data_IF_628150046949
#
_entry.id   IF_628150046949
#
_cell.length_a   1.000
_cell.length_b   1.000
_cell.length_c   1.000
_cell.angle_alpha   90.00
_cell.angle_beta   90.00
_cell.angle_gamma   90.00
#
_symmetry.space_group_name_H-M   'P 1'
#
loop_
_entity.id
_entity.type
_entity.pdbx_description
1 polymer ?
#
# COMPACT_ATOMS: atom_id res chain seq x y z
N UNK A 1 -10.00 -4.85 -27.48
CA UNK A 1 -10.52 -4.24 -26.21
C UNK A 1 -9.63 -2.70 -26.46
N UNK A 2 -9.92 -1.35 -26.62
CA UNK A 2 -9.42 -0.24 -26.30
C UNK A 2 -8.37 -0.11 -24.92
N UNK A 3 -7.03 -0.34 -24.94
CA UNK A 3 -6.10 0.06 -23.98
C UNK A 3 -6.48 1.36 -23.79
N UNK A 4 -6.76 1.97 -22.78
CA UNK A 4 -7.53 3.94 -22.32
C UNK A 4 -7.53 3.84 -20.83
N UNK A 5 -6.45 4.54 -20.70
CA UNK A 5 -6.33 4.88 -19.21
C UNK A 5 -5.70 3.98 -18.11
N UNK A 6 -4.48 3.59 -18.13
CA UNK A 6 -4.25 3.24 -16.54
C UNK A 6 -4.78 3.97 -15.77
N UNK A 7 -5.24 3.41 -15.02
CA UNK A 7 -5.83 4.22 -13.85
C UNK A 7 -4.79 3.96 -12.97
N UNK A 8 -4.73 5.55 -12.33
CA UNK A 8 -3.53 6.01 -11.30
C UNK A 8 -2.67 4.86 -10.78
N UNK A 9 -1.65 4.62 -11.00
CA UNK A 9 -0.77 3.57 -10.23
C UNK A 9 0.44 4.36 -9.70
N UNK A 10 0.73 4.02 -8.42
CA UNK A 10 1.79 4.14 -7.68
C UNK A 10 2.71 3.32 -7.89
N UNK A 11 3.97 3.50 -8.42
CA UNK A 11 5.17 2.17 -8.05
C UNK A 11 6.39 3.21 -7.49
N UNK A 12 6.21 2.22 -6.24
CA UNK A 12 7.19 3.22 -5.51
C UNK A 12 8.50 2.27 -5.14
N UNK A 13 9.94 2.51 -4.89
CA UNK A 13 11.02 1.84 -5.21
C UNK A 13 11.50 2.01 -3.74
N UNK A 14 11.90 1.28 -2.73
CA UNK A 14 12.36 1.60 -1.39
C UNK A 14 14.23 1.08 -1.94
N UNK A 15 15.12 2.40 -2.29
CA UNK A 15 16.28 1.90 -1.98
C UNK A 15 17.21 1.33 -1.06
N UNK A 16 18.26 0.49 -1.62
CA UNK A 16 18.70 -0.56 -0.51
C UNK A 16 17.96 -1.18 0.92
N UNK A 17 17.07 -1.52 0.72
CA UNK A 17 16.19 -2.37 1.37
C UNK A 17 16.29 -2.60 2.80
N UNK A 18 17.99 -3.29 2.96
CA UNK A 18 18.31 -4.20 3.81
C UNK A 18 19.00 -2.39 5.06
N UNK A 19 19.03 -1.43 4.36
CA UNK A 19 19.59 -0.15 5.42
C UNK A 19 18.26 0.39 5.98
N UNK A 20 17.02 0.60 5.60
CA UNK A 20 16.17 0.82 6.15
C UNK A 20 15.30 0.16 6.94
N UNK A 21 15.68 -0.64 7.56
CA UNK A 21 14.48 -1.53 8.53
C UNK A 21 14.88 -1.10 9.97
N UNK A 22 15.59 0.61 9.90
CA UNK A 22 15.32 1.09 10.79
C UNK A 22 14.12 1.83 11.97
N UNK A 23 13.42 2.54 10.76
CA UNK A 23 12.15 2.88 11.22
C UNK A 23 10.69 1.94 11.39
N UNK A 24 10.21 2.55 12.06
CA UNK A 24 9.12 1.28 12.48
C UNK A 24 7.89 1.24 11.17
N UNK A 25 7.85 2.55 10.58
CA UNK A 25 7.50 2.98 9.11
C UNK A 25 7.77 3.55 8.53
N UNK A 26 7.53 3.34 6.68
CA UNK A 26 7.91 3.79 5.83
C UNK A 26 6.95 4.63 4.98
N UNK A 27 6.63 6.07 4.78
CA UNK A 27 5.89 6.29 3.71
C UNK A 27 6.06 6.47 2.69
N UNK A 28 5.14 6.17 1.53
CA UNK A 28 5.29 5.93 0.00
C UNK A 28 5.28 7.96 -0.09
N UNK A 29 5.72 8.26 -1.69
CA UNK A 29 4.99 9.78 -1.71
C UNK A 29 3.36 9.83 -2.08
N UNK A 30 2.64 10.55 -1.34
CA UNK A 30 1.39 10.40 -1.90
C UNK A 30 0.86 10.23 -3.17
N UNK A 31 -0.27 9.69 -3.75
CA UNK A 31 -0.89 9.87 -4.95
C UNK A 31 -2.09 10.07 -5.15
N UNK A 32 -2.88 10.36 -6.46
CA UNK A 32 -4.34 10.90 -5.99
C UNK A 32 -5.24 9.51 -7.13
N UNK A 33 -6.36 9.03 -6.69
CA UNK A 33 -7.01 8.41 -7.20
C UNK A 33 -8.85 8.83 -7.17
N UNK A 34 -9.32 8.83 -7.53
CA UNK A 34 -11.06 8.72 -7.59
C UNK A 34 -10.76 10.38 -6.56
N UNK A 35 -10.39 11.42 -7.21
CA UNK A 35 -9.97 12.75 -6.17
C UNK A 35 -10.01 12.33 -5.02
N UNK A 36 -9.47 11.39 -4.14
CA UNK A 36 -8.62 11.29 -3.03
C UNK A 36 -7.04 11.05 -2.88
N UNK A 37 -6.56 11.66 -2.58
CA UNK A 37 -4.65 11.27 -1.78
C UNK A 37 -4.82 10.07 -1.29
N UNK A 38 -3.55 9.25 -1.16
CA UNK A 38 -3.44 8.13 -0.76
C UNK A 38 -2.08 7.63 -0.50
N UNK A 39 -1.65 7.27 0.18
CA UNK A 39 -0.42 6.52 0.63
C UNK A 39 -0.35 5.30 0.90
N UNK A 40 0.81 4.74 0.75
CA UNK A 40 1.38 3.28 1.21
C UNK A 40 2.46 3.30 2.63
N UNK A 41 2.01 2.86 3.59
CA UNK A 41 2.39 2.59 5.26
C UNK A 41 3.00 1.10 4.78
N UNK A 42 4.55 1.28 4.58
CA UNK A 42 5.21 0.20 4.71
C UNK A 42 5.77 -0.06 5.96
N UNK A 43 5.59 -1.27 6.95
CA UNK A 43 6.31 -1.51 8.44
C UNK A 43 6.87 -2.79 7.69
N UNK A 44 8.45 -2.77 7.28
CA UNK A 44 9.81 -3.35 7.18
C UNK A 44 9.93 -4.72 8.61
N UNK A 45 9.58 -4.49 9.82
CA UNK A 45 9.40 -5.11 10.68
C UNK A 45 8.26 -5.54 11.29
N UNK A 46 7.21 -5.23 10.85
CA UNK A 46 5.65 -5.99 11.01
C UNK A 46 5.34 -4.91 11.87
N UNK A 47 3.65 -5.23 12.29
CA UNK A 47 2.90 -4.12 12.87
C UNK A 47 2.94 -5.24 14.13
N UNK A 48 3.39 -6.04 14.34
CA UNK A 48 3.02 -7.55 15.65
C UNK A 48 3.84 -7.98 16.28
N UNK A 49 5.48 -8.10 15.60
CA UNK A 49 6.31 -8.63 15.71
C UNK A 49 7.39 -9.07 14.23
N UNK A 50 9.00 -8.60 14.72
CA UNK A 50 10.08 -9.16 13.85
C UNK A 50 9.83 -10.01 12.54
N UNK A 51 8.97 -11.28 12.34
CA UNK A 51 9.12 -12.30 11.06
C UNK A 51 8.36 -11.23 9.85
N UNK A 52 7.51 -10.41 10.17
CA UNK A 52 6.62 -10.06 9.42
C UNK A 52 6.99 -8.86 8.27
N UNK A 53 6.04 -8.29 7.36
CA UNK A 53 6.03 -6.97 6.81
C UNK A 53 4.79 -6.42 6.99
N UNK A 54 4.08 -5.55 7.14
CA UNK A 54 2.86 -5.27 6.78
C UNK A 54 2.95 -4.28 6.20
N UNK A 55 1.46 -3.92 4.97
CA UNK A 55 1.37 -2.74 4.17
C UNK A 55 -0.18 -2.46 4.05
N UNK A 56 -0.36 -1.14 3.98
CA UNK A 56 -1.50 -0.27 4.54
C UNK A 56 -1.82 0.36 3.29
N UNK A 57 -2.43 0.62 2.32
CA UNK A 57 -3.05 1.63 1.64
C UNK A 57 -4.24 2.31 2.91
N UNK A 58 -3.44 3.77 2.77
CA UNK A 58 -4.09 4.98 3.78
C UNK A 58 -4.77 6.24 3.27
N UNK A 59 -5.80 6.68 3.54
CA UNK A 59 -6.29 8.17 2.69
C UNK A 59 -5.57 8.73 3.68
N UNK A 60 -4.59 9.61 2.76
CA UNK A 60 -4.41 11.23 3.01
C UNK A 60 -5.66 12.10 3.77
N UNK A 61 -4.45 13.16 4.72
CA UNK A 61 -5.41 14.23 5.06
C UNK A 61 -7.13 13.61 5.81
N UNK A 62 -6.75 12.13 6.30
CA UNK A 62 -7.69 11.86 7.06
C UNK A 62 -8.60 12.52 8.36
N UNK A 63 -7.76 13.17 8.72
CA UNK A 63 -8.00 13.84 10.62
C UNK A 63 -8.86 15.02 9.96
N UNK A 64 -8.33 15.77 8.61
CA UNK A 64 -9.03 16.91 7.78
C UNK A 64 -10.14 16.95 7.46
N UNK A 65 -10.78 15.85 7.05
CA UNK A 65 -12.20 14.90 6.55
C UNK A 65 -13.40 15.14 7.41
N UNK A 66 -14.24 16.20 6.50
CA UNK A 66 -15.63 16.39 8.00
C UNK A 66 -16.10 15.13 8.28
N UNK A 67 -16.72 15.06 8.97
CA UNK A 67 -17.54 14.27 9.68
C UNK A 67 -18.49 13.11 9.45
N UNK A 68 -18.47 12.09 9.32
CA UNK A 68 -18.84 10.92 8.33
C UNK A 68 -18.71 11.13 7.34
N UNK A 69 -17.20 11.36 7.09
CA UNK A 69 -16.71 10.51 5.77
C UNK A 69 -16.85 9.41 5.09
N UNK A 70 -16.88 8.89 4.03
CA UNK A 70 -16.78 7.41 3.65
C UNK A 70 -16.66 7.55 2.32
N UNK A 71 -15.11 6.50 2.26
CA UNK A 71 -14.96 6.15 0.95
C UNK A 71 -14.86 4.79 0.46
N UNK A 72 -15.82 4.24 -0.19
CA UNK A 72 -16.06 2.79 -0.59
C UNK A 72 -14.74 2.68 -2.08
N UNK A 73 -13.57 1.91 -1.79
CA UNK A 73 -12.36 1.68 -2.87
C UNK A 73 -12.13 0.24 -2.95
N UNK A 74 -11.82 -0.13 -4.24
CA UNK A 74 -11.24 -1.32 -4.03
C UNK A 74 -9.44 -0.82 -4.12
N UNK A 75 -8.61 -1.77 -3.37
CA UNK A 75 -7.39 -1.65 -2.92
C UNK A 75 -6.50 -2.85 -3.83
N UNK A 76 -5.39 -2.50 -4.58
CA UNK A 76 -4.41 -3.37 -5.41
C UNK A 76 -3.06 -2.93 -4.32
N UNK A 77 -2.41 -4.20 -4.11
CA UNK A 77 -1.14 -3.65 -3.77
C UNK A 77 -0.21 -4.86 -4.24
N UNK A 78 0.77 -4.65 -4.25
CA UNK A 78 1.83 -5.20 -5.07
C UNK A 78 3.40 -4.94 -4.32
N UNK A 79 3.95 -6.88 -3.96
CA UNK A 79 5.33 -6.18 -4.42
C UNK A 79 6.34 -7.23 -5.09
N UNK A 80 6.63 -6.78 -6.27
CA UNK A 80 7.28 -7.41 -7.03
C UNK A 80 9.24 -7.45 -7.16
N UNK A 81 9.96 -8.50 -7.08
CA UNK A 81 11.24 -9.11 -7.74
C UNK A 81 11.29 -9.46 -8.80
N UNK A 82 12.56 -10.35 -9.11
CA UNK A 82 12.59 -10.70 -10.34
C UNK A 82 12.35 -12.46 -10.12
N UNK A 83 12.17 -13.12 -8.89
CA UNK A 83 12.15 -14.21 -8.33
C UNK A 83 10.97 -14.14 -8.09
N UNK A 84 9.87 -13.56 -7.41
CA UNK A 84 8.91 -13.22 -6.52
C UNK A 84 8.17 -12.37 -7.02
N UNK A 85 6.92 -12.63 -6.59
CA UNK A 85 5.58 -11.34 -6.85
C UNK A 85 4.59 -11.87 -5.95
N UNK A 86 4.36 -10.74 -5.05
CA UNK A 86 3.29 -10.75 -4.22
C UNK A 86 2.51 -9.82 -4.39
N UNK A 87 1.04 -10.39 -4.57
CA UNK A 87 -0.29 -9.51 -4.82
C UNK A 87 -1.67 -9.47 -3.79
N UNK A 88 -1.88 -8.71 -3.42
CA UNK A 88 -3.44 -8.28 -2.54
C UNK A 88 -4.33 -8.14 -3.25
N UNK A 89 -5.32 -8.49 -3.83
CA UNK A 89 -6.17 -8.18 -4.71
C UNK A 89 -7.22 -7.33 -4.45
N UNK A 90 -7.53 -6.80 -5.03
CA UNK A 90 -9.08 -5.33 -4.61
C UNK A 90 -10.38 -6.13 -4.44
N UNK A 91 -10.31 -6.35 -2.95
CA UNK A 91 -11.67 -6.88 -2.30
C UNK A 91 -12.30 -5.05 -2.20
N UNK A 92 -13.49 -4.32 -2.10
CA UNK A 92 -14.07 -3.36 -1.90
C UNK A 92 -14.29 -3.05 -0.54
N UNK A 93 -13.46 -1.96 0.00
CA UNK A 93 -13.14 -1.77 1.20
C UNK A 93 -13.48 0.04 1.40
N UNK A 94 -14.01 -0.45 2.46
CA UNK A 94 -14.77 1.43 3.27
C UNK A 94 -13.77 1.80 4.30
N UNK A 95 -13.12 2.85 3.82
CA UNK A 95 -12.73 4.14 4.68
C UNK A 95 -13.19 4.98 4.77
N UNK A 96 -13.20 5.39 6.75
CA UNK A 96 -13.58 6.54 7.20
C UNK A 96 -13.13 6.97 8.48
N UNK A 97 -13.22 7.37 9.08
CA UNK A 97 -12.67 8.20 10.05
C UNK A 97 -12.10 7.12 11.42
N UNK A 98 -12.69 5.98 11.36
CA UNK A 98 -12.86 4.73 11.86
C UNK A 98 -11.38 3.98 11.54
N UNK A 99 -11.89 3.83 10.35
CA UNK A 99 -10.78 3.03 9.52
C UNK A 99 -10.00 3.70 8.41
N UNK A 100 -8.89 4.72 8.47
CA UNK A 100 -8.67 5.20 7.39
C UNK A 100 -7.77 4.81 6.60
N UNK A 101 -7.43 3.73 6.94
CA UNK A 101 -6.54 2.68 6.48
C UNK A 101 -6.99 1.40 6.64
N UNK A 102 -6.62 0.53 5.49
CA UNK A 102 -6.43 -1.12 5.57
C UNK A 102 -5.53 -1.43 4.64
N UNK A 103 -5.28 -3.04 4.85
CA UNK A 103 -4.21 -3.46 4.65
C UNK A 103 -3.84 -4.87 5.42
N UNK A 104 -2.61 -5.61 5.28
CA UNK A 104 -2.74 -6.54 5.77
C UNK A 104 -1.13 -6.61 6.92
N UNK A 105 -1.45 -6.91 8.14
CA UNK A 105 -0.83 -6.59 9.46
C UNK A 105 0.06 -8.17 9.50
N UNK A 106 0.20 -9.15 8.92
CA UNK A 106 1.08 -10.17 8.83
C UNK A 106 0.55 -10.65 7.10
N UNK A 107 1.03 -9.92 6.39
CA UNK A 107 1.00 -10.24 4.87
C UNK A 107 2.43 -11.06 5.09
N UNK A 108 3.55 -10.86 5.58
CA UNK A 108 3.92 -11.81 5.03
C UNK A 108 4.52 -12.62 6.41
N UNK A 109 4.12 -13.79 6.65
CA UNK A 109 4.52 -14.89 7.58
C UNK A 109 5.61 -15.07 6.82
N UNK A 110 6.77 -14.89 6.99
CA UNK A 110 8.34 -15.63 5.74
C UNK A 110 8.35 -16.96 5.68
N UNK A 111 7.96 -17.63 4.85
CA UNK A 111 7.86 -18.78 4.60
C UNK A 111 9.40 -18.86 3.94
N UNK A 112 9.05 -17.96 2.97
CA UNK A 112 10.60 -17.23 1.84
C UNK A 112 11.45 -16.14 2.62
N UNK A 113 12.90 -15.83 2.55
CA UNK A 113 13.28 -15.12 2.80
C UNK A 113 13.42 -13.27 2.71
N UNK A 114 13.43 -12.56 3.15
CA UNK A 114 12.93 -11.08 2.78
C UNK A 114 13.71 -10.56 1.16
N UNK A 115 15.02 -11.23 1.15
CA UNK A 115 15.79 -11.51 0.38
C UNK A 115 15.30 -11.77 -1.22
N UNK A 116 14.40 -12.51 -0.92
CA UNK A 116 13.58 -12.80 -2.25
C UNK A 116 12.77 -11.95 -3.01
N UNK A 117 12.21 -10.65 -2.43
CA UNK A 117 11.62 -9.99 -2.75
C UNK A 117 12.69 -8.79 -3.06
N UNK A 118 13.75 -8.89 -2.99
CA UNK A 118 14.17 -7.37 -3.90
C UNK A 118 14.97 -7.88 -5.43
N UNK A 119 15.80 -6.73 -5.43
CA UNK A 119 15.88 -6.77 -7.14
C UNK A 119 17.81 -7.09 -6.80
N UNK A 120 18.12 -7.25 -7.95
CA UNK A 120 19.98 -7.50 -7.72
C UNK A 120 20.42 -5.96 -7.45
N UNK A 121 19.82 -5.01 -6.95
CA UNK A 121 20.37 -3.81 -5.99
C UNK A 121 20.02 -3.94 -4.75
N UNK A 122 19.42 -4.81 -4.65
CA UNK A 122 18.72 -4.97 -3.09
C UNK A 122 17.69 -3.71 -2.70
N UNK A 123 16.80 -3.39 -3.51
CA UNK A 123 16.05 -2.55 -3.82
C UNK A 123 14.75 -3.19 -4.12
N UNK A 124 13.69 -2.52 -3.08
CA UNK A 124 12.10 -3.10 -2.93
C UNK A 124 11.58 -2.23 -3.82
N UNK A 125 10.86 -3.15 -5.08
CA UNK A 125 9.50 -2.63 -5.67
C UNK A 125 8.28 -2.39 -5.40
N UNK A 126 7.69 -1.87 -4.74
CA UNK A 126 5.83 -2.14 -4.40
C UNK A 126 5.04 -1.15 -5.08
N UNK A 127 4.11 -1.65 -5.96
CA UNK A 127 3.06 -1.09 -6.58
C UNK A 127 1.73 -1.03 -5.68
N UNK A 128 1.11 -0.15 -5.74
CA UNK A 128 -0.29 0.63 -5.51
C UNK A 128 -1.76 1.37 -6.26
N UNK A 129 -2.70 0.24 -6.20
CA UNK A 129 -3.08 0.94 -7.40
C UNK A 129 -4.81 1.21 -6.52
N UNK A 130 -5.54 2.16 -6.87
CA UNK A 130 -6.88 1.94 -6.15
C UNK A 130 -8.09 3.12 -6.88
N UNK A 131 -9.25 1.84 -7.19
CA UNK A 131 -10.45 2.32 -7.68
C UNK A 131 -11.30 2.93 -6.51
N UNK A 132 -11.88 4.46 -6.93
CA UNK A 132 -12.96 4.94 -5.83
C UNK A 132 -14.55 4.07 -6.72
N UNK A 133 -14.84 3.34 -5.36
CA UNK A 133 -16.24 3.14 -6.23
C UNK A 133 -17.18 3.88 -5.82
N UNK A 134 -17.12 4.55 -4.52
CA UNK A 134 -18.10 5.39 -3.78
C UNK A 134 -17.38 6.48 -2.50
N UNK A 135 -17.68 7.90 -2.77
CA UNK A 135 -17.62 8.74 -1.80
C UNK A 135 -18.44 9.62 -1.40
N UNK A 136 -18.35 9.67 0.02
CA UNK A 136 -19.42 10.82 0.38
C UNK A 136 -19.81 12.06 -0.50
N UNK A 137 -21.09 12.48 -0.76
CA UNK A 137 -20.62 14.18 -0.63
C UNK A 137 -20.30 15.10 0.14
N UNK A 138 -19.43 16.03 -0.06
CA UNK A 138 -19.41 16.94 1.54
C UNK A 138 -20.49 17.97 0.78
#
# INVERSE_FOLDING_TARGET
>A
MPVGASAPMLTWVIKDFKSVQDPKVIESPEFESGGCKWCVMFYPKGVTGHLSMSMYMAVVDSEDKPPGWKIDAKVWLSIESQSERMVLDGEEIRFDAECPKWGMSNWFRLHKPKDCFLDLHGDLKIEAHVEVVHKSRV
#
